data_IF_772836690113
#
_entry.id   IF_772836690113
#
_cell.length_a   1.000
_cell.length_b   1.000
_cell.length_c   1.000
_cell.angle_alpha   90.00
_cell.angle_beta   90.00
_cell.angle_gamma   90.00
#
_symmetry.space_group_name_H-M   'P 1'
#
loop_
_entity.id
_entity.type
_entity.pdbx_description
1 polymer ?
#
# COMPACT_ATOMS: atom_id res chain seq x y z
N UNK A 1 -23.20 19.04 -13.99
CA UNK A 1 -22.45 18.64 -12.72
C UNK A 1 -21.04 18.01 -12.96
N UNK A 2 -20.24 18.81 -12.58
CA UNK A 2 -19.21 18.45 -12.42
C UNK A 2 -18.73 16.99 -11.35
N UNK A 3 -18.78 16.06 -12.49
CA UNK A 3 -17.98 14.69 -11.89
C UNK A 3 -17.49 14.62 -11.20
N UNK A 4 -18.02 13.71 -9.83
CA UNK A 4 -16.81 13.43 -8.72
C UNK A 4 -15.59 12.96 -8.90
N UNK A 5 -14.39 13.37 -9.01
CA UNK A 5 -13.01 12.52 -9.10
C UNK A 5 -13.13 11.52 -8.44
N UNK A 6 -12.26 10.20 -9.38
CA UNK A 6 -12.21 9.06 -8.59
C UNK A 6 -11.47 9.03 -7.53
N UNK A 7 -11.88 8.48 -6.37
CA UNK A 7 -10.85 8.32 -4.97
C UNK A 7 -9.88 7.06 -5.53
N UNK A 8 -8.40 7.75 -5.10
CA UNK A 8 -7.75 6.40 -5.61
C UNK A 8 -6.91 5.93 -4.62
N UNK A 9 -6.91 4.86 -3.96
CA UNK A 9 -6.42 4.67 -2.52
C UNK A 9 -4.62 4.69 -2.66
N UNK A 10 -3.68 4.51 -1.77
CA UNK A 10 -2.18 4.79 -1.94
C UNK A 10 -1.66 4.47 -1.15
N UNK A 11 -1.55 2.89 -1.08
CA UNK A 11 -0.72 2.78 0.40
C UNK A 11 0.50 3.09 0.48
N UNK A 12 0.35 3.62 1.63
CA UNK A 12 1.47 4.12 2.53
C UNK A 12 2.65 3.55 3.05
N UNK A 13 3.92 3.72 3.68
CA UNK A 13 4.43 3.30 4.31
C UNK A 13 5.06 3.75 5.47
N UNK A 14 5.44 3.09 6.72
CA UNK A 14 6.06 3.89 7.90
C UNK A 14 7.47 4.14 8.07
N UNK A 15 8.23 4.88 8.04
CA UNK A 15 9.14 5.36 7.69
C UNK A 15 9.83 6.05 8.97
N UNK A 16 11.18 5.60 9.63
CA UNK A 16 11.90 6.88 10.42
C UNK A 16 12.08 7.72 9.62
N UNK A 17 11.88 9.23 9.92
CA UNK A 17 11.72 10.42 9.48
C UNK A 17 12.93 11.30 10.12
N UNK A 18 14.01 11.36 9.63
CA UNK A 18 15.41 12.38 10.20
C UNK A 18 14.71 14.03 10.54
N UNK A 19 14.41 14.61 11.33
CA UNK A 19 13.85 15.53 11.38
C UNK A 19 14.41 16.12 13.14
N UNK A 20 14.61 17.37 13.49
CA UNK A 20 15.22 17.91 14.77
C UNK A 20 14.06 17.89 16.00
N UNK A 21 13.09 16.92 15.84
CA UNK A 21 12.43 16.14 16.45
C UNK A 21 12.83 14.77 16.90
N UNK A 22 12.46 14.24 18.26
CA UNK A 22 12.81 12.62 18.50
C UNK A 22 12.33 11.77 17.47
N UNK A 23 12.95 10.44 17.72
CA UNK A 23 12.56 9.69 16.05
C UNK A 23 11.05 9.62 16.19
N UNK A 24 10.69 10.00 15.12
CA UNK A 24 8.97 9.52 15.54
C UNK A 24 8.99 9.35 14.07
N UNK A 25 7.88 8.05 14.03
CA UNK A 25 7.87 7.57 12.74
C UNK A 25 6.82 8.03 11.89
N UNK A 26 7.12 8.25 10.74
CA UNK A 26 6.50 9.38 9.29
C UNK A 26 5.47 8.04 8.79
N UNK A 27 4.08 8.28 8.28
CA UNK A 27 3.62 7.59 7.64
C UNK A 27 4.07 8.60 5.92
N UNK A 28 4.35 8.07 4.67
CA UNK A 28 5.02 8.94 3.76
C UNK A 28 4.67 8.08 2.64
N UNK A 29 4.82 8.74 1.52
CA UNK A 29 4.47 8.15 0.23
C UNK A 29 5.25 8.93 -0.65
N UNK A 30 6.07 8.74 -1.76
CA UNK A 30 6.80 8.98 -2.58
C UNK A 30 5.84 10.36 -3.44
N UNK A 31 6.08 11.29 -3.68
CA UNK A 31 4.45 12.74 -4.18
C UNK A 31 4.57 11.84 -5.67
N UNK A 32 5.68 11.52 -6.46
CA UNK A 32 5.50 11.04 -7.51
C UNK A 32 3.81 9.97 -7.83
N UNK A 33 3.65 9.48 -6.78
CA UNK A 33 2.42 8.58 -6.81
C UNK A 33 1.08 9.43 -6.65
N UNK A 34 0.97 10.66 -6.10
CA UNK A 34 -0.40 11.00 -5.88
C UNK A 34 0.13 12.27 -7.24
N UNK A 35 0.43 13.02 -6.95
CA UNK A 35 1.38 13.56 -8.57
C UNK A 35 0.51 12.73 -10.00
N UNK A 36 0.65 11.71 -9.76
CA UNK A 36 0.40 10.80 -11.08
C UNK A 36 -0.39 10.72 -11.10
N UNK A 37 -1.37 10.24 -9.77
CA UNK A 37 -3.15 10.33 -9.80
C UNK A 37 -3.55 11.65 -9.89
N UNK A 38 -2.91 12.87 -9.53
CA UNK A 38 -3.49 14.07 -9.90
C UNK A 38 -3.71 14.14 -11.03
N UNK A 39 -2.52 14.36 -11.55
CA UNK A 39 -2.00 14.05 -13.29
C UNK A 39 -3.49 13.07 -14.63
N UNK A 40 -3.86 11.84 -13.47
CA UNK A 40 -4.74 11.71 -14.28
C UNK A 40 -6.23 11.76 -14.11
N UNK A 41 -6.50 12.68 -13.71
CA UNK A 41 -7.60 13.58 -13.19
C UNK A 41 -8.72 12.43 -11.79
N UNK A 42 -7.70 11.59 -10.79
CA UNK A 42 -8.16 11.26 -10.15
C UNK A 42 -7.73 11.77 -8.25
N UNK A 43 -8.41 11.71 -7.27
CA UNK A 43 -8.53 12.48 -5.52
C UNK A 43 -7.57 11.17 -5.18
N UNK A 44 -6.22 11.38 -4.75
CA UNK A 44 -5.21 10.45 -4.11
C UNK A 44 -5.70 10.51 -2.77
N UNK A 45 -5.92 9.43 -2.28
CA UNK A 45 -6.39 8.98 -0.95
C UNK A 45 -4.93 7.85 -0.14
N UNK A 46 -4.21 8.30 0.85
CA UNK A 46 -3.41 8.08 1.73
C UNK A 46 -3.72 7.23 2.71
N UNK A 47 -3.31 5.83 2.22
CA UNK A 47 -3.50 4.29 3.08
C UNK A 47 -2.27 4.65 3.80
N UNK A 48 -2.58 4.70 5.26
CA UNK A 48 -1.55 4.32 5.94
C UNK A 48 -1.79 2.60 6.72
N UNK A 49 -0.40 2.13 6.80
CA UNK A 49 -0.55 0.79 7.24
C UNK A 49 -0.81 0.95 8.48
N UNK A 50 -1.92 -0.03 8.96
CA UNK A 50 -2.45 -0.06 10.18
C UNK A 50 -3.24 -1.31 11.00
N UNK A 51 -4.36 -1.35 11.25
CA UNK A 51 -4.49 -3.19 12.21
C UNK A 51 -4.77 -3.71 10.66
N UNK A 52 -4.27 -5.13 10.40
CA UNK A 52 -4.77 -5.92 9.37
C UNK A 52 -5.98 -6.75 10.29
N UNK A 53 -6.93 -7.17 8.89
CA UNK A 53 -7.75 -7.75 9.14
C UNK A 53 -8.96 -7.14 8.14
N UNK A 54 -9.53 -7.92 7.75
CA UNK A 54 -10.79 -7.93 6.80
C UNK A 54 -11.82 -7.21 6.87
N UNK A 55 -12.28 -6.70 8.11
CA UNK A 55 -13.19 -6.15 8.23
C UNK A 55 -12.50 -4.43 8.32
N UNK A 56 -11.35 -4.46 8.70
CA UNK A 56 -10.82 -2.77 8.48
C UNK A 56 -10.65 -2.93 6.68
N UNK A 57 -9.65 -3.56 6.38
CA UNK A 57 -9.57 -4.08 5.04
C UNK A 57 -11.06 -3.23 4.01
N UNK A 58 -11.85 -4.27 4.51
CA UNK A 58 -13.15 -4.09 3.51
C UNK A 58 -13.80 -2.36 3.87
N UNK A 59 -14.01 -1.77 4.83
CA UNK A 59 -14.29 -0.60 5.12
C UNK A 59 -13.38 0.63 4.15
N UNK A 60 -12.01 0.70 4.44
CA UNK A 60 -10.98 1.41 3.63
C UNK A 60 -11.30 1.06 2.12
N UNK A 61 -11.51 0.07 1.61
CA UNK A 61 -11.45 -0.46 0.27
C UNK A 61 -12.99 0.20 -0.18
N UNK A 62 -13.75 0.40 0.67
CA UNK A 62 -15.61 0.75 0.56
C UNK A 62 -15.87 2.45 -0.04
N UNK A 63 -14.21 3.02 0.83
CA UNK A 63 -13.83 4.38 0.74
C UNK A 63 -13.18 5.23 -0.30
N UNK A 64 -12.98 3.85 -1.40
CA UNK A 64 -12.02 4.30 -2.72
C UNK A 64 -12.58 3.79 -4.18
N UNK A 65 -12.25 4.29 -5.29
CA UNK A 65 -12.76 3.82 -6.41
C UNK A 65 -11.91 2.99 -7.08
N UNK A 66 -10.92 2.78 -6.87
CA UNK A 66 -9.69 2.18 -7.20
C UNK A 66 -8.69 2.17 -5.88
N UNK A 67 -7.90 0.99 -6.31
CA UNK A 67 -6.68 0.81 -5.33
C UNK A 67 -5.00 0.93 -6.15
N UNK A 68 -4.04 1.09 -5.36
CA UNK A 68 -2.62 1.48 -5.71
C UNK A 68 -1.85 0.76 -4.67
N UNK A 69 -1.17 -0.20 -4.86
CA UNK A 69 -0.23 -1.03 -4.34
C UNK A 69 1.09 -0.17 -4.71
N UNK A 70 1.37 0.75 -3.69
CA UNK A 70 2.71 1.48 -4.02
C UNK A 70 4.51 0.58 -4.07
N UNK A 71 5.13 1.20 -4.52
CA UNK A 71 6.64 0.46 -4.31
C UNK A 71 7.22 0.89 -3.14
N UNK A 72 8.13 -0.54 -2.69
CA UNK A 72 8.64 -0.10 -0.98
C UNK A 72 9.93 -1.31 -1.20
N UNK A 73 10.11 -1.45 0.17
CA UNK A 73 11.15 -2.36 0.33
C UNK A 73 10.77 -4.10 0.14
N UNK A 74 11.72 -4.79 0.43
CA UNK A 74 11.73 -6.30 0.07
C UNK A 74 10.05 -6.77 1.04
N UNK A 75 9.49 -7.86 0.33
CA UNK A 75 8.34 -8.55 1.03
C UNK A 75 9.11 -9.44 1.89
N UNK A 76 8.57 -10.26 3.43
CA UNK A 76 9.08 -10.99 4.08
C UNK A 76 9.20 -11.84 2.82
N UNK A 77 10.77 -13.38 3.41
CA UNK A 77 10.43 -13.86 2.48
C UNK A 77 9.55 -15.27 3.35
N UNK A 78 9.13 -15.06 4.44
CA UNK A 78 7.98 -16.31 4.98
C UNK A 78 6.77 -16.19 3.37
N UNK A 79 6.68 -15.36 3.70
CA UNK A 79 5.45 -15.00 2.81
C UNK A 79 5.27 -15.72 1.50
N UNK A 80 6.74 -16.17 0.35
CA UNK A 80 6.38 -16.99 -0.35
C UNK A 80 7.65 -18.47 0.22
N UNK A 81 7.71 -18.90 1.56
CA UNK A 81 8.32 -19.89 1.91
C UNK A 81 9.81 -20.34 1.96
N UNK A 82 10.63 -18.49 1.78
CA UNK A 82 11.85 -18.83 1.30
C UNK A 82 12.55 -18.49 2.90
N UNK A 83 13.54 -19.06 3.16
CA UNK A 83 14.65 -18.24 4.59
C UNK A 83 14.61 -16.88 4.09
N UNK A 84 15.00 -15.98 5.19
CA UNK A 84 15.80 -14.60 4.98
C UNK A 84 17.21 -14.72 4.48
N UNK A 85 17.25 -14.22 3.36
CA UNK A 85 18.27 -13.98 2.70
C UNK A 85 19.18 -12.59 3.28
N UNK A 86 20.86 -12.57 3.80
CA UNK A 86 21.66 -11.98 3.79
C UNK A 86 21.46 -9.89 3.35
N UNK A 87 21.09 -10.13 2.28
CA UNK A 87 21.40 -8.80 1.13
C UNK A 87 19.88 -8.45 1.24
N UNK A 88 18.59 -8.72 2.13
CA UNK A 88 17.40 -8.28 2.35
C UNK A 88 17.20 -6.95 3.11
N UNK A 89 16.52 -6.04 2.60
CA UNK A 89 16.86 -4.74 3.43
C UNK A 89 15.58 -4.40 3.92
N UNK A 90 15.55 -3.69 5.03
CA UNK A 90 14.05 -3.12 5.52
C UNK A 90 13.07 -3.77 5.79
N UNK A 91 12.73 -5.03 6.04
CA UNK A 91 11.06 -5.90 6.05
C UNK A 91 10.23 -5.45 7.04
N UNK A 92 8.81 -4.99 6.53
CA UNK A 92 8.18 -4.20 7.15
C UNK A 92 6.80 -5.27 7.40
N UNK A 93 6.56 -6.34 8.61
CA UNK A 93 5.81 -7.25 8.62
C UNK A 93 4.43 -6.62 8.69
N UNK A 94 4.43 -5.47 9.54
CA UNK A 94 2.67 -4.78 9.78
C UNK A 94 2.88 -4.17 8.22
N UNK A 95 3.71 -4.25 7.62
CA UNK A 95 2.94 -3.35 6.07
C UNK A 95 3.04 -4.73 5.12
N UNK A 96 3.66 -5.98 5.00
CA UNK A 96 3.32 -6.87 4.57
C UNK A 96 1.70 -7.39 4.36
N UNK A 97 1.22 -7.15 6.25
CA UNK A 97 0.36 -7.94 6.64
C UNK A 97 -0.95 -6.87 6.45
N UNK A 98 -0.83 -5.74 6.35
CA UNK A 98 -2.03 -4.88 5.38
C UNK A 98 -2.50 -5.20 4.26
N UNK A 99 -1.00 -4.60 3.91
CA UNK A 99 -0.81 -4.97 1.99
C UNK A 99 -1.08 -6.40 1.50
N UNK A 100 -0.57 -7.27 1.99
CA UNK A 100 -1.36 -8.76 1.49
C UNK A 100 -3.48 -8.61 1.46
N UNK A 101 -3.78 -8.28 3.15
CA UNK A 101 -4.81 -8.21 3.70
C UNK A 101 -5.97 -7.44 2.75
N UNK A 102 -5.10 -6.07 2.39
CA UNK A 102 -5.99 -5.08 1.37
C UNK A 102 -6.26 -5.73 0.51
N UNK A 103 -4.82 -6.40 -0.65
CA UNK A 103 -4.66 -6.53 -1.74
C UNK A 103 -5.87 -7.71 -2.14
N UNK A 104 -6.04 -8.94 -0.92
CA UNK A 104 -7.18 -10.02 -0.78
C UNK A 104 -8.41 -9.60 -0.86
N UNK A 105 -8.91 -8.39 0.00
CA UNK A 105 -10.26 -8.16 -0.05
C UNK A 105 -10.49 -7.09 -1.59
N UNK A 106 -9.95 -6.62 -1.74
CA UNK A 106 -9.44 -6.08 -2.98
C UNK A 106 -9.98 -6.80 -4.39
N UNK A 107 -9.36 -7.60 -4.71
CA UNK A 107 -9.66 -8.80 -5.30
C UNK A 107 -11.20 -9.36 -5.18
N UNK A 108 -11.36 -10.02 -4.15
CA UNK A 108 -12.76 -10.33 -3.64
C UNK A 108 -13.93 -9.07 -4.16
N UNK A 109 -13.51 -7.54 -3.63
CA UNK A 109 -14.46 -6.85 -4.24
C UNK A 109 -14.35 -6.33 -5.71
N UNK A 110 -13.56 -7.48 -6.52
CA UNK A 110 -13.47 -6.83 -8.18
C UNK A 110 -13.15 -5.12 -8.26
N UNK A 111 -12.33 -4.87 -6.98
CA UNK A 111 -11.98 -3.36 -7.39
C UNK A 111 -10.94 -3.38 -7.90
N UNK A 112 -10.96 -2.11 -9.11
CA UNK A 112 -9.48 -1.86 -10.24
C UNK A 112 -8.61 -1.49 -9.49
N UNK A 113 -7.57 -2.02 -9.80
CA UNK A 113 -5.76 -2.61 -8.97
C UNK A 113 -4.85 -2.53 -9.85
N UNK A 114 -3.94 -1.18 -9.49
CA UNK A 114 -2.44 -1.16 -10.12
C UNK A 114 -1.71 -1.54 -9.24
N UNK A 115 -0.51 -2.61 -9.33
CA UNK A 115 0.13 -2.95 -8.47
C UNK A 115 1.58 -2.25 -9.10
N UNK A 116 3.05 -1.69 -8.37
CA UNK A 116 3.98 -1.36 -9.00
C UNK A 116 5.32 -1.54 -8.07
N UNK A 117 6.14 -1.67 -8.70
CA UNK A 117 7.69 -2.11 -7.97
C UNK A 117 7.01 -3.53 -7.04
N UNK A 118 6.79 -3.26 -5.85
CA UNK A 118 6.51 -4.32 -4.93
C UNK A 118 5.51 -4.53 -4.57
N UNK A 119 4.30 -3.74 -5.06
CA UNK A 119 3.03 -4.42 -5.22
C UNK A 119 2.75 -5.03 -5.98
N UNK A 120 3.99 -5.02 -7.41
CA UNK A 120 3.56 -6.00 -8.06
C UNK A 120 4.04 -7.44 -7.27
N UNK A 121 5.33 -7.13 -6.90
CA UNK A 121 5.51 -8.63 -6.15
C UNK A 121 4.60 -9.44 -5.30
N UNK A 122 3.71 -8.73 -4.23
CA UNK A 122 2.71 -9.01 -3.82
C UNK A 122 2.13 -9.76 -4.19
N UNK A 123 1.63 -8.94 -5.37
CA UNK A 123 0.62 -9.45 -6.10
C UNK A 123 0.66 -10.71 -6.42
N UNK A 124 2.19 -11.22 -6.93
CA UNK A 124 2.51 -12.68 -7.32
C UNK A 124 2.68 -13.24 -6.21
N UNK A 125 2.88 -13.26 -5.07
CA UNK A 125 3.03 -14.01 -3.94
C UNK A 125 1.39 -14.25 -3.32
N UNK A 126 0.72 -13.78 -3.26
CA UNK A 126 -0.56 -13.71 -3.35
C UNK A 126 -1.41 -15.09 -4.28
N UNK A 127 -1.03 -14.94 -5.57
CA UNK A 127 -1.51 -15.64 -6.09
C UNK A 127 -0.29 -17.10 -6.84
#
# INVERSE_FOLDING_TARGET
>A
MTEALPRIGLTARREPVDRPYPLVESVCLQATYSDSVERAGGMPVLMAPGRAGADHARRMLASIDALVLTGGSDIHSKRYGQPLHETMSHVDELQDDFEFTLLEEALEADLPILCICRGMQILNVLR
#
